data_IF_601582053311
#
_entry.id   IF_601582053311
#
_cell.length_a   1.000
_cell.length_b   1.000
_cell.length_c   1.000
_cell.angle_alpha   90.00
_cell.angle_beta   90.00
_cell.angle_gamma   90.00
#
_symmetry.space_group_name_H-M   'P 1'
#
loop_
_entity.id
_entity.type
_entity.pdbx_description
1 polymer ?
#
# COMPACT_ATOMS: atom_id res chain seq x y z
N UNK A 1 3.23 -18.48 -14.89
CA UNK A 1 4.46 -18.20 -13.97
C UNK A 1 3.99 -16.69 -13.65
N UNK A 2 3.08 -16.09 -13.63
CA UNK A 2 3.11 -14.52 -13.21
C UNK A 2 1.85 -14.47 -12.14
N UNK A 3 1.03 -14.87 -12.36
CA UNK A 3 -0.50 -15.45 -11.73
C UNK A 3 0.06 -15.99 -10.02
N UNK A 4 0.81 -17.06 -10.11
CA UNK A 4 1.46 -17.18 -8.29
C UNK A 4 1.80 -16.00 -7.58
N UNK A 5 2.77 -15.72 -8.55
CA UNK A 5 3.76 -14.61 -8.45
C UNK A 5 3.06 -13.22 -7.39
N UNK A 6 1.96 -13.18 -7.87
CA UNK A 6 0.43 -11.77 -7.83
C UNK A 6 -0.02 -12.20 -6.36
N UNK A 7 -0.82 -13.89 -6.08
CA UNK A 7 -1.51 -14.09 -5.05
C UNK A 7 -0.05 -13.81 -3.73
N UNK A 8 1.15 -13.97 -3.52
CA UNK A 8 2.32 -13.97 -3.05
C UNK A 8 2.74 -12.87 -2.27
N UNK A 9 2.45 -11.84 -3.31
CA UNK A 9 2.13 -10.13 -3.07
C UNK A 9 1.32 -10.02 -2.09
N UNK A 10 0.30 -10.21 -2.41
CA UNK A 10 -1.32 -9.72 -1.60
C UNK A 10 -1.19 -10.40 -0.48
N UNK A 11 -0.84 -11.56 0.12
CA UNK A 11 -0.76 -12.20 1.21
C UNK A 11 0.79 -11.55 2.16
N UNK A 12 1.57 -11.07 0.93
CA UNK A 12 3.07 -10.73 2.18
C UNK A 12 3.31 -8.57 2.26
N UNK A 13 2.40 -7.89 0.80
CA UNK A 13 2.99 -6.80 1.02
C UNK A 13 1.18 -6.33 1.16
N UNK A 14 1.38 -5.39 2.07
CA UNK A 14 -0.28 -4.61 2.25
C UNK A 14 -0.76 -4.29 0.92
N UNK A 15 -1.93 -5.24 0.02
CA UNK A 15 -2.68 -4.42 -0.63
C UNK A 15 -3.40 -2.98 -1.22
N UNK A 16 -3.15 -2.61 0.13
CA UNK A 16 -3.95 -1.31 0.23
C UNK A 16 -2.92 -0.02 1.19
N UNK A 17 -3.34 1.00 0.88
CA UNK A 17 -2.73 1.87 1.97
C UNK A 17 -3.25 1.65 3.64
N UNK A 18 -3.01 1.71 4.36
CA UNK A 18 -2.82 1.55 5.81
C UNK A 18 -4.15 2.26 6.53
N UNK A 19 -3.59 4.21 5.36
CA UNK A 19 -4.39 5.43 6.01
C UNK A 19 -5.69 5.44 5.19
N UNK A 20 -5.66 5.07 3.65
CA UNK A 20 -6.83 5.39 3.14
C UNK A 20 -7.58 4.19 1.94
N UNK A 21 -6.76 2.87 2.16
CA UNK A 21 -7.55 1.87 1.81
C UNK A 21 -7.13 1.52 0.59
N UNK A 22 -5.96 2.68 -0.24
CA UNK A 22 -6.01 2.52 -1.58
C UNK A 22 -5.08 1.40 -2.28
N UNK A 23 -5.34 0.93 -3.44
CA UNK A 23 -4.36 -0.51 -3.61
C UNK A 23 -3.50 0.29 -4.20
N UNK A 24 -1.95 -0.88 -3.97
CA UNK A 24 -0.97 -0.83 -4.60
C UNK A 24 0.42 0.21 -3.90
N UNK A 25 0.03 0.35 -2.47
CA UNK A 25 1.17 0.90 -1.55
C UNK A 25 0.94 0.81 0.01
N UNK A 26 1.83 0.54 0.95
CA UNK A 26 1.42 0.52 1.86
C UNK A 26 1.24 1.72 2.93
N UNK A 27 1.75 2.83 2.18
CA UNK A 27 1.08 4.27 2.43
C UNK A 27 1.20 5.43 1.25
N UNK A 28 0.20 5.60 0.71
CA UNK A 28 0.03 7.15 -0.41
C UNK A 28 0.54 8.16 0.62
N UNK A 29 1.14 9.26 -0.33
CA UNK A 29 2.13 10.32 0.04
C UNK A 29 0.82 10.99 0.95
N UNK A 30 -0.19 11.47 0.57
CA UNK A 30 -1.36 12.16 1.02
C UNK A 30 -1.65 11.76 2.43
N UNK A 31 -1.85 10.15 2.96
CA UNK A 31 -1.51 10.03 4.53
C UNK A 31 -0.46 9.71 4.96
N UNK A 32 0.91 9.84 4.17
CA UNK A 32 1.92 9.94 4.78
C UNK A 32 2.01 11.45 5.08
N UNK A 33 1.89 12.41 4.31
CA UNK A 33 1.73 14.01 4.51
C UNK A 33 0.88 14.29 5.49
N UNK A 34 -0.25 13.69 5.88
CA UNK A 34 -1.19 13.97 7.01
C UNK A 34 -0.93 13.24 7.93
N UNK A 35 -0.08 12.10 8.27
CA UNK A 35 0.66 11.34 9.55
C UNK A 35 2.07 12.44 9.97
N UNK A 36 2.79 12.57 8.95
CA UNK A 36 3.61 13.17 9.19
C UNK A 36 3.96 14.95 9.15
N UNK A 37 2.91 15.34 9.23
CA UNK A 37 2.57 16.78 8.86
C UNK A 37 3.89 17.33 7.59
N UNK A 38 4.38 16.70 7.13
CA UNK A 38 5.29 17.37 5.79
C UNK A 38 4.15 18.08 4.80
N UNK A 39 4.95 19.09 4.40
CA UNK A 39 4.31 19.83 3.63
C UNK A 39 4.30 19.65 1.86
#
# INVERSE_FOLDING_TARGET
MREWWREITELVLPADCAGCGRARTALCDGCLTALTGRP
#
